data_IF_248540819586
#
_entry.id   IF_248540819586
#
_cell.length_a   1.000
_cell.length_b   1.000
_cell.length_c   1.000
_cell.angle_alpha   90.00
_cell.angle_beta   90.00
_cell.angle_gamma   90.00
#
_symmetry.space_group_name_H-M   'P 1'
#
loop_
_entity.id
_entity.type
_entity.pdbx_description
1 polymer ?
#
# COMPACT_ATOMS: atom_id res chain seq x y z
N UNK A 1 -0.55 -10.25 -9.84
CA UNK A 1 -1.27 -10.02 -8.83
C UNK A 1 -2.43 -10.62 -8.40
N UNK A 2 -3.03 -10.62 -7.18
CA UNK A 2 -4.22 -11.32 -6.93
C UNK A 2 -5.40 -10.32 -7.21
N UNK A 3 -6.44 -11.42 -7.85
CA UNK A 3 -7.60 -10.64 -8.38
C UNK A 3 -8.68 -11.94 -7.69
N UNK A 4 -9.47 -10.68 -7.26
CA UNK A 4 -10.83 -11.62 -6.73
C UNK A 4 -11.96 -11.55 -7.81
N UNK A 5 -12.04 -12.99 -8.72
CA UNK A 5 -13.36 -12.84 -9.93
C UNK A 5 -14.54 -13.10 -9.18
N UNK A 6 -15.62 -12.35 -9.17
CA UNK A 6 -16.96 -12.94 -9.39
C UNK A 6 -17.99 -12.92 -10.45
N UNK A 7 -18.26 -14.06 -10.78
CA UNK A 7 -19.18 -14.62 -11.87
C UNK A 7 -20.55 -14.52 -11.64
N UNK A 8 -21.39 -14.28 -12.25
CA UNK A 8 -22.62 -14.07 -12.00
C UNK A 8 -23.28 -15.08 -13.33
N UNK A 9 -24.08 -16.20 -12.90
CA UNK A 9 -24.70 -17.28 -13.71
C UNK A 9 -25.89 -17.19 -13.47
N UNK A 10 -26.52 -17.24 -15.08
CA UNK A 10 -28.26 -17.82 -14.67
C UNK A 10 -28.40 -19.23 -14.01
N UNK A 11 -29.58 -19.98 -13.80
CA UNK A 11 -30.04 -20.72 -13.72
C UNK A 11 -29.88 -21.83 -14.28
N UNK A 12 -29.29 -22.21 -15.44
CA UNK A 12 -28.76 -22.80 -16.51
C UNK A 12 -27.23 -23.24 -15.84
N UNK A 13 -26.38 -22.47 -14.78
CA UNK A 13 -24.65 -21.94 -15.28
C UNK A 13 -23.81 -21.86 -16.50
N UNK A 14 -25.48 -20.82 -16.92
CA UNK A 14 -24.13 -20.16 -18.25
C UNK A 14 -23.90 -18.75 -17.27
N UNK A 15 -22.43 -18.06 -17.48
CA UNK A 15 -21.84 -17.12 -17.03
C UNK A 15 -22.53 -15.98 -18.16
N UNK A 16 -23.26 -15.61 -17.48
CA UNK A 16 -24.29 -13.92 -18.25
C UNK A 16 -23.41 -12.73 -17.76
N UNK A 17 -22.03 -12.54 -16.82
CA UNK A 17 -21.15 -11.53 -16.58
C UNK A 17 -20.21 -11.62 -15.57
N UNK A 18 -18.98 -11.22 -15.63
CA UNK A 18 -17.62 -11.60 -14.70
C UNK A 18 -16.87 -10.10 -14.81
N UNK A 19 -16.95 -9.91 -13.38
CA UNK A 19 -15.84 -8.77 -12.97
C UNK A 19 -14.79 -9.47 -12.56
N UNK A 20 -13.30 -8.55 -12.86
CA UNK A 20 -12.10 -9.15 -12.36
C UNK A 20 -12.10 -7.87 -10.98
N UNK A 21 -11.56 -7.85 -9.83
CA UNK A 21 -11.22 -6.97 -8.94
C UNK A 21 -10.25 -7.12 -8.80
N UNK A 22 -8.82 -6.50 -8.83
CA UNK A 22 -7.59 -6.32 -8.34
C UNK A 22 -7.49 -6.16 -6.82
N UNK A 23 -6.98 -6.90 -5.99
CA UNK A 23 -6.92 -7.05 -4.17
C UNK A 23 -6.36 -5.45 -4.47
N UNK A 24 -4.90 -5.25 -5.29
CA UNK A 24 -4.09 -3.85 -5.06
C UNK A 24 -5.16 -2.68 -5.01
N UNK A 25 -6.49 -2.70 -5.27
CA UNK A 25 -7.09 -1.76 -5.31
C UNK A 25 -7.86 -1.12 -4.13
N UNK A 26 -7.63 -1.74 -3.07
CA UNK A 26 -8.19 -2.19 -1.90
C UNK A 26 -7.05 -1.06 -1.17
N UNK A 27 -5.45 -1.28 -1.23
CA UNK A 27 -4.45 -0.80 -0.26
C UNK A 27 -4.44 0.97 0.03
N UNK A 28 -5.60 1.46 -0.90
CA UNK A 28 -5.54 2.61 -0.15
C UNK A 28 -6.43 3.36 0.47
N UNK A 29 -7.10 2.37 1.14
CA UNK A 29 -8.20 2.99 1.96
C UNK A 29 -7.78 2.61 3.34
N UNK A 30 -7.79 3.29 4.18
CA UNK A 30 -7.80 3.04 5.35
C UNK A 30 -9.03 2.42 6.43
N UNK A 31 -10.37 2.08 5.27
CA UNK A 31 -11.19 1.80 5.77
C UNK A 31 -11.55 -0.05 5.74
N UNK A 32 -11.60 -0.25 7.25
CA UNK A 32 -12.26 -1.53 7.38
C UNK A 32 -13.53 -2.22 6.67
N UNK A 33 -14.32 -1.04 5.84
CA UNK A 33 -15.60 -1.74 4.74
C UNK A 33 -15.35 -0.77 4.14
N UNK A 34 -15.73 -1.11 2.59
CA UNK A 34 -15.88 -0.25 1.71
C UNK A 34 -17.36 -0.75 0.49
N UNK A 35 -17.75 -0.40 0.56
CA UNK A 35 -19.15 -0.87 -0.91
C UNK A 35 -18.64 0.20 -2.20
N UNK A 36 -18.78 -0.96 -3.68
CA UNK A 36 -18.02 -0.07 -4.43
C UNK A 36 -19.13 -1.08 -5.66
N UNK A 37 -19.53 -0.31 -6.40
CA UNK A 37 -19.89 -0.77 -7.55
C UNK A 37 -18.67 -1.16 -8.89
N UNK A 38 -18.98 -2.39 -9.45
CA UNK A 38 -17.87 -2.33 -10.55
C UNK A 38 -18.57 -3.26 -11.82
N UNK A 39 -18.14 -2.60 -12.64
CA UNK A 39 -18.36 -3.28 -13.81
C UNK A 39 -18.99 -4.68 -14.07
N UNK A 40 -19.72 -5.38 -14.84
CA UNK A 40 -19.47 -6.33 -15.52
C UNK A 40 -19.03 -6.94 -16.81
N UNK A 41 -18.35 -7.56 -17.18
CA UNK A 41 -18.49 -8.04 -18.71
C UNK A 41 -18.89 -9.01 -19.18
N UNK A 42 -19.34 -9.37 -20.21
CA UNK A 42 -19.41 -10.50 -20.93
C UNK A 42 -18.26 -10.80 -22.11
N UNK A 43 -17.60 -12.13 -21.79
CA UNK A 43 -16.61 -12.26 -22.72
C UNK A 43 -15.82 -11.31 -23.10
N UNK A 44 -15.49 -10.61 -24.14
CA UNK A 44 -14.02 -9.31 -24.07
C UNK A 44 -14.67 -8.39 -25.26
N UNK A 45 -16.04 -7.89 -24.84
CA UNK A 45 -16.39 -7.00 -26.01
C UNK A 45 -17.58 -5.90 -25.50
N UNK A 46 -18.63 -5.95 -24.28
CA UNK A 46 -19.27 -4.94 -23.48
C UNK A 46 -19.71 -5.03 -22.20
N UNK A 47 -19.64 -3.89 -21.27
CA UNK A 47 -20.29 -3.63 -20.06
C UNK A 47 -21.40 -4.39 -20.13
N UNK A 48 -22.14 -5.25 -19.51
CA UNK A 48 -23.46 -5.99 -19.43
C UNK A 48 -23.93 -5.27 -18.23
N UNK A 49 -23.78 -4.68 -17.16
CA UNK A 49 -24.21 -4.53 -15.77
C UNK A 49 -23.03 -4.04 -14.89
N UNK A 50 -23.58 -3.88 -14.24
CA UNK A 50 -22.92 -3.57 -12.34
C UNK A 50 -23.40 -4.43 -11.55
N UNK A 51 -22.88 -4.49 -10.84
CA UNK A 51 -22.42 -5.15 -8.74
C UNK A 51 -22.14 -4.97 -7.84
N UNK A 52 -22.79 -4.53 -7.21
CA UNK A 52 -22.69 -4.00 -5.70
C UNK A 52 -22.19 -4.15 -4.65
N UNK A 53 -20.36 -4.67 -4.56
CA UNK A 53 -19.78 -5.63 -3.57
C UNK A 53 -19.30 -4.42 -1.98
N UNK A 54 -19.87 -5.00 -0.73
CA UNK A 54 -19.60 -4.50 0.34
C UNK A 54 -18.76 -5.70 0.46
N UNK A 55 -17.18 -5.28 0.75
CA UNK A 55 -16.04 -5.83 1.34
C UNK A 55 -16.02 -5.26 2.85
N UNK A 56 -15.17 -6.53 3.77
CA UNK A 56 -14.83 -6.32 4.93
C UNK A 56 -13.33 -6.78 4.57
N UNK A 57 -12.24 -6.07 4.92
CA UNK A 57 -11.21 -6.57 5.12
C UNK A 57 -10.75 -6.63 6.62
N UNK A 58 -10.41 -7.54 6.70
CA UNK A 58 -10.09 -7.97 8.30
C UNK A 58 -8.66 -8.47 7.84
N UNK A 59 -7.74 -8.05 8.29
CA UNK A 59 -5.99 -8.37 8.62
C UNK A 59 -6.02 -9.03 10.09
N UNK A 60 -5.33 -10.21 9.97
CA UNK A 60 -5.41 -10.77 11.49
C UNK A 60 -4.16 -10.19 12.15
N UNK A 61 -4.62 -9.16 13.24
CA UNK A 61 -3.99 -8.44 13.82
C UNK A 61 -2.64 -9.41 15.13
N UNK A 62 -2.57 -10.62 14.84
CA UNK A 62 -1.68 -11.23 15.85
C UNK A 62 -0.40 -11.80 15.15
N UNK A 63 0.48 -10.61 15.05
CA UNK A 63 1.41 -10.04 16.30
C UNK A 63 2.04 -9.09 15.81
N UNK A 64 2.00 -7.85 17.15
CA UNK A 64 2.97 -7.38 17.31
C UNK A 64 3.11 -6.21 16.53
N UNK A 65 2.66 -4.99 16.79
CA UNK A 65 3.17 -3.42 16.64
C UNK A 65 2.99 -3.32 14.88
N UNK A 66 2.65 -3.79 14.27
CA UNK A 66 2.82 -2.96 12.73
C UNK A 66 2.45 -3.64 11.58
N UNK A 67 1.67 -2.24 11.28
CA UNK A 67 1.25 -1.35 10.13
C UNK A 67 1.48 -1.37 9.23
N UNK A 68 2.90 -2.55 9.71
CA UNK A 68 3.45 -3.08 8.38
C UNK A 68 3.26 -3.41 7.31
N UNK A 69 2.08 -3.72 6.84
CA UNK A 69 1.63 -4.85 5.83
C UNK A 69 0.87 -3.71 4.39
N UNK A 70 1.66 -2.34 4.73
CA UNK A 70 1.37 -1.53 2.69
C UNK A 70 2.82 -1.66 2.48
N UNK A 71 3.03 -2.69 1.65
CA UNK A 71 3.37 -2.82 0.33
C UNK A 71 4.90 -2.55 0.18
N UNK A 72 5.68 -3.13 1.04
CA UNK A 72 7.35 -3.64 0.90
C UNK A 72 8.02 -4.11 2.26
N UNK A 73 8.56 -5.39 1.97
CA UNK A 73 9.27 -5.72 3.25
C UNK A 73 10.17 -4.56 3.74
N UNK A 74 11.67 -5.20 4.93
CA UNK A 74 12.23 -4.31 4.97
C UNK A 74 13.10 -3.45 4.40
N UNK A 75 13.65 -4.29 3.12
CA UNK A 75 14.36 -3.66 1.77
C UNK A 75 13.75 -2.86 1.49
N UNK A 76 12.35 -2.50 1.46
CA UNK A 76 11.17 -1.45 0.74
C UNK A 76 11.79 -0.39 1.71
N UNK A 77 11.30 -0.43 3.07
CA UNK A 77 11.38 0.64 4.14
C UNK A 77 12.70 1.22 4.27
N UNK A 78 13.76 0.44 3.88
CA UNK A 78 15.28 1.11 3.93
C UNK A 78 15.70 1.80 3.12
N UNK A 79 15.07 1.49 1.30
CA UNK A 79 15.20 2.44 0.51
C UNK A 79 14.57 3.88 0.60
N UNK A 80 13.43 3.55 0.93
CA UNK A 80 12.38 4.66 0.74
C UNK A 80 13.13 5.63 1.84
N UNK A 81 13.90 5.19 3.17
CA UNK A 81 14.44 5.79 3.99
C UNK A 81 15.98 6.91 3.82
N UNK A 82 16.45 5.89 2.51
CA UNK A 82 17.38 6.21 1.81
C UNK A 82 17.29 7.23 1.19
N UNK A 83 16.22 6.89 0.24
CA UNK A 83 15.55 8.57 -0.76
C UNK A 83 15.59 9.83 -0.04
N UNK A 84 14.87 9.74 1.14
CA UNK A 84 14.29 10.52 2.11
C UNK A 84 15.65 11.48 2.91
N UNK A 85 16.47 10.67 3.00
CA UNK A 85 17.92 10.70 3.92
C UNK A 85 18.44 11.99 2.47
N UNK A 86 18.78 10.87 1.27
CA UNK A 86 19.81 11.36 0.13
C UNK A 86 18.29 12.84 -0.15
N UNK A 87 17.34 12.96 -0.11
CA UNK A 87 16.50 14.45 -0.41
C UNK A 87 17.09 15.61 0.83
N UNK A 88 16.83 15.43 2.34
CA UNK A 88 17.18 15.82 3.80
C UNK A 88 18.31 16.43 3.05
N UNK A 89 19.48 15.67 2.82
CA UNK A 89 20.67 16.06 2.19
C UNK A 89 21.41 17.09 1.65
N UNK A 90 20.55 17.11 0.06
CA UNK A 90 20.68 17.75 -0.72
C UNK A 90 19.43 19.50 -0.59
N UNK A 91 18.76 19.21 0.15
CA UNK A 91 17.75 20.29 0.30
C UNK A 91 18.41 21.15 1.98
N UNK A 92 19.42 20.37 2.33
CA UNK A 92 20.30 21.47 3.42
C UNK A 92 21.78 21.66 3.01
N UNK A 93 22.27 21.29 1.89
CA UNK A 93 23.38 21.44 1.08
C UNK A 93 24.42 20.80 2.14
N UNK A 94 24.18 19.76 2.46
CA UNK A 94 25.16 18.61 3.33
C UNK A 94 26.68 18.48 2.49
N UNK A 95 27.19 18.83 3.03
CA UNK A 95 28.62 18.52 2.54
C UNK A 95 29.76 18.35 3.69
N UNK A 96 31.49 18.42 3.73
CA UNK A 96 32.14 17.43 4.22
C UNK A 96 32.42 18.67 5.58
N UNK A 97 31.77 20.02 5.58
CA UNK A 97 31.90 21.21 6.60
C UNK A 97 30.36 21.24 7.35
N UNK A 98 29.42 20.28 6.89
CA UNK A 98 28.30 20.78 7.56
C UNK A 98 27.36 18.86 7.23
N UNK A 99 27.52 18.32 8.26
CA UNK A 99 27.63 17.22 8.22
C UNK A 99 26.26 16.72 9.50
N UNK A 100 25.11 17.67 9.65
CA UNK A 100 23.80 17.64 10.62
C UNK A 100 22.93 17.72 9.88
N UNK A 101 21.77 16.70 9.95
CA UNK A 101 20.55 17.05 9.29
C UNK A 101 19.57 17.67 10.23
N UNK A 102 19.49 18.75 10.25
CA UNK A 102 18.27 19.54 11.37
C UNK A 102 17.13 19.94 10.94
N UNK A 103 16.17 20.62 11.36
CA UNK A 103 14.79 20.67 11.80
C UNK A 103 13.53 20.01 11.15
N UNK A 104 12.87 20.03 10.15
CA UNK A 104 11.75 19.38 9.46
C UNK A 104 12.56 17.83 9.40
N UNK A 105 13.91 17.94 8.67
CA UNK A 105 14.07 17.11 7.56
C UNK A 105 14.61 15.84 9.09
N UNK A 106 14.84 16.32 10.24
CA UNK A 106 15.37 15.38 11.01
C UNK A 106 14.22 14.94 11.78
N UNK A 107 13.11 15.18 12.17
CA UNK A 107 11.84 15.47 12.77
C UNK A 107 11.63 14.09 11.55
N UNK A 108 11.52 14.26 10.46
CA UNK A 108 10.59 13.34 9.31
C UNK A 108 11.44 11.91 9.32
N UNK A 109 12.75 11.84 9.18
CA UNK A 109 13.77 10.70 9.49
C UNK A 109 13.28 9.95 10.35
N UNK A 110 13.30 10.71 11.73
CA UNK A 110 13.06 10.26 13.09
C UNK A 110 11.26 9.56 12.89
N UNK A 111 10.76 10.10 12.61
CA UNK A 111 8.98 9.87 12.62
C UNK A 111 8.82 8.68 11.76
N UNK A 112 9.43 8.64 10.36
CA UNK A 112 9.52 7.44 9.72
C UNK A 112 10.22 6.29 9.90
N UNK A 113 11.72 6.48 10.78
CA UNK A 113 11.97 5.40 11.35
C UNK A 113 10.94 4.96 12.47
N UNK A 114 10.53 5.36 13.16
CA UNK A 114 10.00 5.18 14.23
C UNK A 114 8.38 4.37 13.45
N UNK A 115 7.73 4.80 12.58
CA UNK A 115 6.57 4.27 12.16
C UNK A 115 6.94 3.34 11.22
N UNK A 116 7.97 3.14 10.26
CA UNK A 116 8.38 1.56 9.60
C UNK A 116 8.72 1.07 10.74
N UNK A 117 9.12 1.43 11.82
CA UNK A 117 10.21 -0.09 12.59
C UNK A 117 11.61 -0.05 12.20
N UNK A 118 12.67 0.97 11.49
CA UNK A 118 14.12 0.51 11.11
C UNK A 118 14.71 0.86 12.42
N UNK A 119 15.90 -0.40 12.39
CA UNK A 119 16.34 -0.36 13.68
C UNK A 119 17.42 1.02 13.60
N UNK A 120 18.07 0.70 15.08
CA UNK A 120 18.85 2.23 15.14
C UNK A 120 20.03 1.93 14.83
N UNK A 121 20.44 0.55 14.81
CA UNK A 121 21.89 0.08 13.90
C UNK A 121 22.14 0.65 12.23
N UNK A 122 20.68 0.51 11.65
CA UNK A 122 20.66 0.79 10.76
C UNK A 122 20.71 2.52 10.34
N UNK A 123 19.89 3.32 11.44
CA UNK A 123 20.02 4.77 11.55
C UNK A 123 21.31 5.27 11.52
N UNK A 124 21.68 4.53 12.06
CA UNK A 124 23.27 5.42 12.83
C UNK A 124 24.45 4.47 12.01
N UNK A 125 24.37 3.61 10.90
CA UNK A 125 25.22 3.58 9.43
C UNK A 125 25.16 4.29 8.57
N UNK A 126 24.05 4.98 8.33
CA UNK A 126 23.68 6.25 7.68
C UNK A 126 24.08 7.30 7.75
#
# INVERSE_FOLDING_TARGET
>A
GDVILVEVQDNNRVVIGRAEIQVSSFSDAHQEEFTRWWPLYLEDQECVGKIQLCLNLSMPADNYGSAKMLQGGLAVDTIIYDMVLEAAMRAQNFNSKMLHISGSWKWLLDEFSDYYGLSDAYRKLR
#
